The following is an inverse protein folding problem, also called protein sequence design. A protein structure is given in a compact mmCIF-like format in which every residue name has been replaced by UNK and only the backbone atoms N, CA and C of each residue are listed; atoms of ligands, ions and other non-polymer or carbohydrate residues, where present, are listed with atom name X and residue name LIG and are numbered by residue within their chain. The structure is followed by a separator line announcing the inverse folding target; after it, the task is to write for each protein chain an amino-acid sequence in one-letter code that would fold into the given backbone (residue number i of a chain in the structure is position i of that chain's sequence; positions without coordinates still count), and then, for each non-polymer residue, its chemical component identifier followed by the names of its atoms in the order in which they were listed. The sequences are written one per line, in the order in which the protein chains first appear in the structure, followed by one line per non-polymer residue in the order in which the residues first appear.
data_IF_598054615010
#
_entry.id   IF_598054615010
#
_cell.length_a   1.000
_cell.length_b   1.000
_cell.length_c   1.000
_cell.angle_alpha   90.00
_cell.angle_beta   90.00
_cell.angle_gamma   90.00
#
_symmetry.space_group_name_H-M   'P 1'
#
loop_
_entity.id
_entity.type
_entity.pdbx_description
1 polymer ?
#
# COMPACT_ATOMS: atom_id res chain seq x y z
N UNK A 1 -17.97 -18.04 4.98
CA UNK A 1 -17.39 -17.24 5.03
C UNK A 1 -15.53 -16.95 4.91
N UNK A 2 -15.21 -16.11 3.66
CA UNK A 2 -14.01 -15.58 3.36
C UNK A 2 -13.81 -15.13 5.50
N UNK A 3 -12.76 -16.00 6.16
CA UNK A 3 -12.13 -15.32 7.19
C UNK A 3 -11.58 -13.99 7.06
N UNK A 4 -12.43 -13.18 8.11
CA UNK A 4 -12.11 -11.68 8.44
C UNK A 4 -10.86 -11.13 8.55
N UNK A 5 -9.83 -11.43 7.99
CA UNK A 5 -8.43 -11.10 8.29
C UNK A 5 -7.78 -10.65 6.73
N UNK A 6 -7.83 -9.49 7.07
CA UNK A 6 -7.05 -8.33 6.12
C UNK A 6 -5.55 -8.06 6.72
N UNK A 7 -4.36 -8.48 5.81
CA UNK A 7 -3.04 -8.46 6.05
C UNK A 7 -2.19 -7.79 5.12
N UNK A 8 -1.43 -7.35 5.02
CA UNK A 8 -0.59 -6.74 4.08
C UNK A 8 0.67 -6.99 4.30
N UNK A 9 1.44 -6.89 3.16
CA UNK A 9 3.39 -6.60 3.34
C UNK A 9 3.60 -5.85 1.72
N UNK A 10 4.63 -5.89 2.14
CA UNK A 10 5.82 -5.09 0.97
C UNK A 10 7.03 -6.50 0.90
N UNK A 11 7.53 -6.40 -0.70
CA UNK A 11 8.33 -7.23 -1.06
C UNK A 11 9.17 -6.46 -1.91
N UNK A 12 10.46 -6.43 -1.33
CA UNK A 12 11.62 -5.79 -2.27
C UNK A 12 11.35 -6.82 -3.88
N UNK A 13 11.28 -6.12 -4.91
CA UNK A 13 11.24 -6.73 -5.91
C UNK A 13 12.30 -7.46 -6.38
N UNK A 14 13.97 -6.81 -6.39
CA UNK A 14 14.98 -6.84 -6.98
C UNK A 14 15.16 -8.15 -5.66
N UNK A 15 15.32 -8.00 -4.64
CA UNK A 15 16.19 -8.99 -3.40
C UNK A 15 15.07 -10.05 -3.14
N UNK A 16 13.62 -9.78 -3.42
CA UNK A 16 12.36 -10.95 -3.36
C UNK A 16 12.36 -11.04 -1.50
N UNK A 17 12.86 -9.84 -0.56
CA UNK A 17 12.72 -9.74 0.76
C UNK A 17 11.48 -9.06 1.30
N UNK A 18 11.06 -9.95 2.43
CA UNK A 18 9.75 -8.96 2.90
C UNK A 18 10.17 -8.07 3.69
N UNK A 19 10.14 -6.63 3.08
CA UNK A 19 10.53 -5.45 4.16
C UNK A 19 9.44 -4.85 5.03
N UNK A 20 8.41 -5.47 5.36
CA UNK A 20 7.29 -5.39 6.49
C UNK A 20 5.94 -6.19 6.16
N UNK A 21 5.68 -6.44 6.97
CA UNK A 21 4.45 -7.27 7.09
C UNK A 21 3.44 -6.43 8.31
N UNK A 22 1.72 -6.58 7.92
CA UNK A 22 1.11 -6.20 9.40
C UNK A 22 0.11 -7.05 8.53
N UNK A 23 -1.04 -7.40 10.16
CA UNK A 23 -2.04 -7.94 10.28
C UNK A 23 -2.94 -6.59 10.73
N UNK A 24 -4.12 -6.80 10.16
CA UNK A 24 -5.19 -5.34 10.58
C UNK A 24 -6.07 -5.78 11.22
N UNK A 25 -6.38 -7.47 11.19
CA UNK A 25 -7.42 -7.77 11.42
C UNK A 25 -8.83 -7.75 10.72
N UNK A 26 -9.95 -7.51 11.06
CA UNK A 26 -10.87 -7.53 10.45
C UNK A 26 -11.39 -6.22 9.88
N UNK A 27 -10.39 -5.47 8.61
CA UNK A 27 -10.72 -4.51 7.57
C UNK A 27 -11.26 -4.94 6.19
N UNK A 28 -10.99 -3.90 5.59
CA UNK A 28 -11.69 -4.43 3.93
C UNK A 28 -10.80 -4.28 3.24
N UNK A 29 -10.32 -4.88 2.36
CA UNK A 29 -9.44 -5.07 1.41
C UNK A 29 -8.85 -3.69 0.74
N UNK A 30 -9.47 -2.91 0.16
CA UNK A 30 -9.49 -1.60 -0.19
C UNK A 30 -8.59 -0.97 0.87
N UNK A 31 -8.84 -1.06 2.40
CA UNK A 31 -8.48 -0.29 3.65
C UNK A 31 -6.79 -0.94 3.64
N UNK A 32 -6.89 -2.29 3.55
CA UNK A 32 -5.57 -2.98 3.75
C UNK A 32 -4.56 -2.69 2.69
N UNK A 33 -5.33 -2.82 1.14
CA UNK A 33 -3.95 -2.17 0.05
C UNK A 33 -3.53 -1.00 0.18
N UNK A 34 -4.46 0.52 0.67
CA UNK A 34 -4.27 1.98 0.62
C UNK A 34 -2.98 2.04 1.52
N UNK A 35 -3.46 1.20 2.89
CA UNK A 35 -2.88 1.09 4.33
C UNK A 35 -1.11 0.48 3.66
N UNK A 36 -1.00 -0.76 2.89
CA UNK A 36 0.61 -1.11 2.38
C UNK A 36 1.04 -0.22 1.56
N UNK A 37 -0.06 1.08 0.58
CA UNK A 37 0.94 1.69 0.02
C UNK A 37 1.43 2.61 0.74
N UNK A 38 1.08 3.35 1.77
CA UNK A 38 1.13 4.34 2.35
C UNK A 38 2.40 3.78 3.75
N UNK A 39 2.73 2.22 4.43
CA UNK A 39 4.00 1.83 4.56
C UNK A 39 4.97 1.70 3.70
N UNK A 40 5.02 1.38 2.43
CA UNK A 40 5.61 1.77 1.62
C UNK A 40 6.33 3.31 1.34
N UNK A 41 5.62 4.04 1.47
CA UNK A 41 6.09 5.49 1.66
C UNK A 41 6.67 5.93 2.67
N UNK A 42 6.07 5.28 3.71
CA UNK A 42 6.81 6.05 4.96
C UNK A 42 8.35 5.09 5.05
N UNK A 43 8.47 4.25 4.13
CA UNK A 43 9.38 2.93 4.27
C UNK A 43 10.69 3.55 3.13
N UNK A 44 10.20 4.34 2.17
CA UNK A 44 10.48 4.83 1.09
C UNK A 44 11.26 6.16 2.14
N UNK A 45 10.72 6.80 2.40
CA UNK A 45 11.33 8.74 2.92
C UNK A 45 11.87 8.24 4.50
N UNK A 46 11.79 7.50 5.41
CA UNK A 46 12.58 6.86 6.28
C UNK A 46 14.08 6.20 6.05
N UNK A 47 14.11 5.52 5.00
CA UNK A 47 15.17 4.67 4.89
C UNK A 47 16.08 5.51 3.47
N UNK A 48 15.69 6.39 2.94
CA UNK A 48 16.00 6.73 1.77
C UNK A 48 16.24 5.63 0.25
N UNK A 49 14.85 4.98 0.61
CA UNK A 49 15.04 4.00 -0.63
C UNK A 49 15.13 4.27 -2.21
N UNK A 50 16.28 3.89 -2.56
CA UNK A 50 16.09 4.01 -4.14
C UNK A 50 15.57 2.63 -4.85
N UNK A 51 15.00 3.16 -6.26
CA UNK A 51 14.22 3.78 -6.56
C UNK A 51 13.04 3.97 -5.84
N UNK A 52 12.52 5.09 -5.84
CA UNK A 52 11.38 5.76 -4.99
C UNK A 52 9.95 5.46 -5.76
N UNK A 53 10.24 3.98 -6.17
CA UNK A 53 9.15 3.36 -6.86
C UNK A 53 8.34 2.42 -6.05
N UNK A 54 7.08 2.63 -6.65
CA UNK A 54 5.96 1.47 -5.23
C UNK A 54 5.10 0.71 -6.22
N UNK A 55 4.88 -0.60 -6.60
CA UNK A 55 4.33 -1.33 -7.43
C UNK A 55 2.80 -2.08 -6.79
N UNK A 56 1.55 -1.72 -6.97
CA UNK A 56 0.30 -2.12 -6.51
C UNK A 56 -0.57 -2.82 -7.84
N UNK A 57 -0.76 -3.82 -7.48
CA UNK A 57 -2.11 -4.17 -7.92
C UNK A 57 -3.60 -3.19 -8.09
N UNK A 58 -3.75 -2.49 -7.25
CA UNK A 58 -4.75 -1.76 -6.59
C UNK A 58 -4.87 -0.50 -7.01
N UNK A 59 -5.85 -0.80 -8.20
CA UNK A 59 -6.27 0.63 -8.67
C UNK A 59 -6.91 1.97 -7.49
N UNK A 60 -7.76 1.15 -6.60
CA UNK A 60 -7.98 1.85 -5.03
C UNK A 60 -7.05 2.32 -4.59
N UNK A 61 -5.91 1.89 -4.08
CA UNK A 61 -5.16 2.15 -3.16
C UNK A 61 -4.15 3.32 -4.54
N UNK A 62 -4.05 3.66 -5.54
CA UNK A 62 -3.10 4.51 -6.34
C UNK A 62 -4.27 5.76 -6.62
N UNK A 63 -5.82 5.75 -6.76
CA UNK A 63 -6.13 6.74 -6.73
C UNK A 63 -6.40 7.22 -5.40
N UNK A 64 -6.56 6.70 -4.46
CA UNK A 64 -6.38 7.29 -2.77
C UNK A 64 -5.16 7.96 -2.15
N UNK A 65 -4.49 7.46 -2.82
CA UNK A 65 -2.77 7.77 -2.85
C UNK A 65 -2.53 8.95 -3.47
N UNK A 66 -2.90 9.45 -4.68
CA UNK A 66 -2.90 10.76 -5.30
C UNK A 66 -3.82 11.57 -4.86
N UNK A 67 -5.25 11.18 -4.69
CA UNK A 67 -5.79 12.51 -4.23
C UNK A 67 -5.52 12.23 -2.25
N UNK A 68 -4.80 12.05 -1.52
CA UNK A 68 -4.27 11.99 -0.56
C UNK A 68 -5.22 11.76 0.55
N UNK A 69 -6.36 10.90 -0.27
CA UNK A 69 -7.60 10.69 0.73
C UNK A 69 -8.43 9.66 -0.06
N UNK A 70 -9.26 9.21 1.46
CA UNK A 70 -9.68 7.93 1.11
C UNK A 70 -11.45 7.71 0.81
N UNK A 71 -11.79 7.54 0.09
CA UNK A 71 -13.49 7.06 -0.32
C UNK A 71 -13.83 5.74 0.81
N UNK A 72 -13.14 5.51 1.85
CA UNK A 72 -14.00 4.45 2.58
C UNK A 72 -15.37 5.19 3.69
N UNK A 73 -16.20 4.52 4.12
CA UNK A 73 -16.98 4.74 4.58
C UNK A 73 -17.53 3.91 5.87
N UNK A 74 -16.19 3.33 6.26
CA UNK A 74 -15.69 2.16 7.28
C UNK A 74 -14.86 3.47 8.35
N UNK A 75 -15.30 3.49 9.55
CA UNK A 75 -14.48 4.24 10.83
C UNK A 75 -12.90 3.15 10.62
N UNK A 76 -11.97 3.84 10.33
CA UNK A 76 -10.85 3.41 10.55
C UNK A 76 -9.78 4.66 11.09
N UNK A 77 -9.22 4.66 12.14
CA UNK A 77 -7.86 5.50 12.67
C UNK A 77 -6.25 5.75 12.03
N UNK A 78 -6.30 4.58 11.53
CA UNK A 78 -5.34 4.11 10.43
C UNK A 78 -5.36 4.83 9.44
N UNK A 79 -7.00 5.26 8.44
CA UNK A 79 -6.65 6.10 7.29
C UNK A 79 -6.85 7.25 7.64
N UNK A 80 -7.22 7.90 8.47
CA UNK A 80 -6.94 9.47 9.30
C UNK A 80 -5.62 9.54 9.34
N UNK A 81 -5.36 8.96 10.16
CA UNK A 81 -3.21 9.16 9.99
C UNK A 81 -2.45 8.73 8.94
N UNK A 82 -3.12 7.91 8.00
CA UNK A 82 -2.50 7.92 6.27
C UNK A 82 -2.86 8.97 6.04
N UNK A 83 -3.49 9.62 5.84
CA UNK A 83 -4.01 10.65 4.96
C UNK A 83 -3.44 11.88 5.70
N UNK A 84 -3.64 12.13 7.34
CA UNK A 84 -2.53 13.04 7.55
C UNK A 84 -1.49 13.42 7.23
N UNK A 85 -0.57 11.75 7.15
CA UNK A 85 1.02 11.54 6.89
C UNK A 85 0.94 11.93 5.12
N UNK A 86 -0.03 11.56 4.65
CA UNK A 86 0.57 11.61 2.53
C UNK A 86 0.51 13.58 2.76
N UNK A 87 -0.45 14.25 3.60
CA UNK A 87 -0.27 15.52 3.36
C UNK A 87 0.22 16.19 4.38
N UNK A 88 0.77 15.91 5.09
CA UNK A 88 1.61 16.64 5.79
C UNK A 88 3.76 16.59 5.01
N UNK A 89 3.58 15.41 4.64
CA UNK A 89 4.60 15.40 3.74
C UNK A 89 4.62 15.35 2.55
N UNK A 90 3.48 16.08 1.92
CA UNK A 90 3.11 15.72 0.59
C UNK A 90 4.53 16.69 -0.28
N UNK A 91 5.15 17.14 -0.03
CA UNK A 91 6.72 17.33 -1.21
C UNK A 91 7.63 16.40 -1.31
N UNK A 92 7.53 15.36 -0.02
CA UNK A 92 8.61 14.04 -0.37
C UNK A 92 7.95 12.98 -0.97
N UNK A 93 6.61 12.79 -0.56
CA UNK A 93 5.55 12.14 -1.03
C UNK A 93 5.52 12.30 -2.54
N UNK A 94 5.53 13.38 -3.47
CA UNK A 94 5.23 13.75 -4.70
C UNK A 94 6.47 13.51 -5.24
N UNK A 95 7.41 12.65 -4.62
CA UNK A 95 8.84 12.76 -5.18
C UNK A 95 8.57 10.54 -5.60
N UNK A 96 7.73 10.24 -4.82
CA UNK A 96 7.27 8.92 -4.92
C UNK A 96 6.07 8.52 -5.99
N UNK A 97 7.09 7.71 -6.98
CA UNK A 97 6.08 6.88 -8.44
C UNK A 97 5.72 5.69 -7.81
N UNK A 98 4.30 6.06 -7.99
CA UNK A 98 3.13 4.73 -8.01
C UNK A 98 2.72 4.07 -9.74
N UNK A 99 3.21 2.73 -9.40
CA UNK A 99 2.47 2.33 -10.60
C UNK A 99 1.58 0.97 -10.51
N UNK A 100 0.53 1.00 -11.33
CA UNK A 100 -0.20 -0.71 -11.16
C UNK A 100 0.52 -1.57 -11.90
N UNK A 101 0.59 -2.68 -10.82
CA UNK A 101 1.22 -4.02 -11.10
C UNK A 101 -0.27 -4.73 -12.52
N UNK A 102 0.22 -5.40 -13.58
CA UNK A 102 -1.11 -5.96 -14.37
C UNK A 102 -0.64 -6.92 -14.47
N UNK A 103 -1.34 -7.11 -13.26
CA UNK A 103 -1.55 -9.15 -13.06
C UNK A 103 -1.72 -9.80 -14.27
N UNK A 104 -2.16 -9.47 -15.49
CA UNK A 104 -2.60 -9.78 -16.73
C UNK A 104 -1.40 -10.68 -17.47
N UNK A 105 -0.05 -9.59 -17.46
CA UNK A 105 0.70 -9.52 -18.23
C UNK A 105 2.09 -9.98 -17.08
N UNK A 106 2.14 -9.72 -16.40
CA UNK A 106 3.34 -10.12 -15.06
C UNK A 106 2.80 -11.21 -13.76
N UNK A 107 1.36 -11.61 -14.22
CA UNK A 107 1.37 -12.34 -12.79
C UNK A 107 0.64 -12.50 -11.85
N UNK A 108 0.60 -12.56 -10.65
CA UNK A 108 0.27 -12.08 -9.31
C UNK A 108 1.07 -11.51 -8.86
N UNK A 109 1.14 -10.60 -8.24
CA UNK A 109 2.40 -9.12 -7.66
C UNK A 109 2.91 -10.09 -6.72
N UNK A 110 4.60 -9.94 -6.37
CA UNK A 110 5.09 -10.95 -4.83
C UNK A 110 4.89 -10.93 -3.69
N UNK A 111 3.56 -9.56 -3.60
CA UNK A 111 3.31 -9.55 -2.48
C UNK A 111 2.19 -10.35 -2.11
N UNK A 112 1.41 -11.05 -3.55
CA UNK A 112 -0.05 -11.76 -3.25
C UNK A 112 0.25 -12.64 -1.95
N UNK A 113 -0.52 -12.89 -1.41
CA UNK A 113 -0.15 -14.24 0.04
C UNK A 113 -0.60 -15.68 -0.75
N UNK A 114 -0.94 -15.99 -2.15
CA UNK A 114 -1.44 -17.63 -2.78
C UNK A 114 -2.83 -17.85 -2.19
N UNK A 115 -3.75 -17.39 -1.29
CA UNK A 115 -4.82 -17.51 -1.10
C UNK A 115 -5.83 -17.61 -1.94
N UNK A 116 -5.93 -17.57 -3.00
CA UNK A 116 -6.98 -17.49 -4.25
C UNK A 116 -7.74 -18.51 -4.46
#
# INVERSE_FOLDING_TARGET
MKNGKTEYQGINLATKEQIFYKDLGNQTTNIGEFLAVVEAVKFIIENDFQPRIIYTDSMTAIAWFKAKKTSSTKPCKDLTRAEMFLRALSSDVDTIEIYHWDNKRWGETPADFGRK
#
